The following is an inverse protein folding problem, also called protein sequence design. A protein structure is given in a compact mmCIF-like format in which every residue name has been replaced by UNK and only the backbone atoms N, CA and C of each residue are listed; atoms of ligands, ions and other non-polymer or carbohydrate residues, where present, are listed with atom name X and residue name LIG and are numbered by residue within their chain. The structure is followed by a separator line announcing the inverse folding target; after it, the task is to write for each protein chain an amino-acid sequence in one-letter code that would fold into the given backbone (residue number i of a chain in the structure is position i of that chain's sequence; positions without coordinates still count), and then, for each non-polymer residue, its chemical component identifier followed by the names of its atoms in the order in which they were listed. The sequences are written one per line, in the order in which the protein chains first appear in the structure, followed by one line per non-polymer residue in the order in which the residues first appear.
data_IF_516306386530
#
_entry.id   IF_516306386530
#
_cell.length_a   1.000
_cell.length_b   1.000
_cell.length_c   1.000
_cell.angle_alpha   90.00
_cell.angle_beta   90.00
_cell.angle_gamma   90.00
#
_symmetry.space_group_name_H-M   'P 1'
#
loop_
_entity.id
_entity.type
_entity.pdbx_description
1 polymer ?
#
# COMPACT_ATOMS: atom_id res chain seq x y z
N UNK A 1 -7.56 -34.71 6.87
CA UNK A 1 -7.92 -33.56 7.19
C UNK A 1 -7.30 -32.58 6.99
N UNK A 2 -6.67 -32.34 7.19
CA UNK A 2 -5.89 -30.99 7.20
C UNK A 2 -5.71 -30.82 5.61
N UNK A 3 -5.37 -31.87 4.39
CA UNK A 3 -5.47 -31.51 2.84
C UNK A 3 -6.67 -30.64 2.18
N UNK A 4 -7.56 -31.25 2.64
CA UNK A 4 -8.79 -30.95 2.43
C UNK A 4 -9.22 -30.14 2.88
N UNK A 5 -9.19 -29.29 3.71
CA UNK A 5 -9.08 -27.98 4.32
C UNK A 5 -8.36 -26.73 3.55
N UNK A 6 -7.29 -27.11 3.37
CA UNK A 6 -5.97 -25.97 2.46
C UNK A 6 -6.79 -26.07 1.00
N UNK A 7 -7.29 -27.13 0.17
CA UNK A 7 -7.73 -27.35 -0.69
C UNK A 7 -8.96 -26.63 -1.16
N UNK A 8 -9.82 -26.29 -0.50
CA UNK A 8 -11.18 -25.83 0.42
C UNK A 8 -10.91 -23.61 -0.39
N UNK A 9 -10.08 -23.80 0.81
CA UNK A 9 -9.40 -22.74 1.04
C UNK A 9 -8.97 -21.99 -0.23
N UNK A 10 -7.67 -22.55 -0.68
CA UNK A 10 -7.66 -22.25 -2.47
C UNK A 10 -8.78 -22.17 -3.32
N UNK A 11 -9.49 -23.18 -3.34
CA UNK A 11 -10.41 -23.32 -4.38
C UNK A 11 -11.70 -21.72 -3.60
N UNK A 12 -11.96 -21.41 -2.49
CA UNK A 12 -12.92 -20.20 -1.91
C UNK A 12 -12.25 -18.77 -2.71
N UNK A 13 -11.07 -18.87 -2.67
CA UNK A 13 -10.26 -17.90 -2.57
C UNK A 13 -10.23 -17.27 -4.07
N UNK A 14 -9.74 -18.54 -5.00
CA UNK A 14 -10.01 -17.75 -6.98
C UNK A 14 -11.18 -18.20 -7.00
N UNK A 15 -12.43 -18.53 -6.04
CA UNK A 15 -13.57 -18.03 -6.58
C UNK A 15 -14.42 -16.92 -6.14
N UNK A 16 -13.68 -16.51 -5.09
CA UNK A 16 -13.64 -14.97 -4.85
C UNK A 16 -14.75 -15.05 -3.69
N UNK A 17 -15.15 -16.07 -2.42
CA UNK A 17 -16.17 -16.41 -1.81
C UNK A 17 -15.54 -15.46 -0.33
N UNK A 18 -14.52 -15.44 -0.27
CA UNK A 18 -13.70 -14.84 0.89
C UNK A 18 -12.60 -14.00 0.78
N UNK A 19 -13.04 -13.11 -0.61
CA UNK A 19 -12.38 -11.68 -1.00
C UNK A 19 -11.50 -12.09 -2.17
N UNK A 20 -11.37 -11.15 -2.76
CA UNK A 20 -10.23 -10.56 -4.35
C UNK A 20 -9.25 -10.71 -4.18
N UNK A 21 -8.45 -11.70 -4.43
CA UNK A 21 -6.81 -11.96 -4.36
C UNK A 21 -6.51 -11.50 -6.16
N UNK A 22 -5.61 -10.19 -5.95
CA UNK A 22 -5.31 -9.41 -7.58
C UNK A 22 -4.31 -10.53 -8.34
N UNK A 23 -3.77 -10.84 -8.92
CA UNK A 23 -3.22 -11.53 -10.03
C UNK A 23 -1.77 -11.37 -9.35
N UNK A 24 -0.58 -12.05 -9.59
CA UNK A 24 0.77 -11.82 -8.54
C UNK A 24 1.58 -10.48 -9.37
N UNK A 25 1.09 -10.68 -10.72
CA UNK A 25 2.29 -9.46 -11.36
C UNK A 25 1.41 -8.34 -10.88
N UNK A 26 0.46 -8.06 -10.88
CA UNK A 26 -0.23 -6.73 -10.32
C UNK A 26 0.32 -6.71 -8.62
N UNK A 27 0.91 -7.63 -8.16
CA UNK A 27 1.06 -7.67 -6.34
C UNK A 27 2.99 -7.37 -6.49
N UNK A 28 3.32 -8.07 -7.57
CA UNK A 28 4.77 -7.72 -7.45
C UNK A 28 5.35 -6.32 -8.45
N UNK A 29 4.31 -5.60 -9.13
CA UNK A 29 4.70 -4.56 -9.87
C UNK A 29 3.29 -2.88 -9.73
N UNK A 30 3.56 -2.89 -8.18
CA UNK A 30 2.08 -2.19 -7.57
C UNK A 30 2.37 -0.69 -8.82
N UNK A 31 1.43 -0.40 -8.94
CA UNK A 31 1.47 0.86 -10.03
C UNK A 31 1.07 2.31 -8.46
N UNK A 32 2.10 3.11 -8.27
CA UNK A 32 1.67 4.22 -8.02
C UNK A 32 1.28 5.17 -8.44
N UNK A 33 -0.25 5.17 -7.83
CA UNK A 33 -1.29 6.05 -8.52
C UNK A 33 -1.55 7.82 -7.41
N UNK A 34 -0.48 8.85 -8.19
CA UNK A 34 -0.55 9.67 -7.55
C UNK A 34 -1.58 10.66 -8.23
N UNK A 35 -1.84 11.98 -7.49
CA UNK A 35 -2.85 13.25 -7.97
C UNK A 35 -2.35 14.10 -8.70
N UNK A 36 -2.78 14.22 -9.58
CA UNK A 36 -2.71 15.89 -9.94
C UNK A 36 -2.54 17.15 -9.40
N UNK A 37 -1.67 17.78 -9.42
CA UNK A 37 -1.30 18.96 -8.85
C UNK A 37 -1.51 19.95 -9.65
N UNK A 38 -2.41 20.74 -8.61
CA UNK A 38 -2.86 22.21 -9.26
C UNK A 38 -2.01 23.53 -8.68
N UNK A 39 -1.08 24.28 -9.33
CA UNK A 39 -0.07 24.96 -8.62
C UNK A 39 -0.91 26.30 -9.35
N UNK A 40 -0.31 27.56 -8.50
CA UNK A 40 -0.43 28.73 -9.14
C UNK A 40 0.61 29.12 -9.95
N UNK A 41 0.09 30.37 -10.53
CA UNK A 41 1.51 30.72 -11.60
C UNK A 41 2.85 31.27 -10.45
N UNK A 42 2.74 30.89 -9.39
CA UNK A 42 4.20 31.65 -8.24
C UNK A 42 4.39 30.14 -7.60
N UNK A 43 3.91 29.11 -8.14
CA UNK A 43 4.45 27.73 -7.92
C UNK A 43 3.90 27.05 -6.58
N UNK A 44 3.01 27.58 -5.96
CA UNK A 44 1.96 27.58 -4.39
C UNK A 44 1.16 26.25 -4.75
N UNK A 45 1.27 25.23 -4.35
CA UNK A 45 0.17 24.12 -4.55
C UNK A 45 -1.25 25.02 -3.90
N UNK A 46 -2.71 24.99 -4.69
CA UNK A 46 -3.64 24.99 -4.63
C UNK A 46 -4.52 23.65 -4.14
N UNK A 47 -4.25 22.68 -4.45
CA UNK A 47 -5.28 21.75 -4.46
C UNK A 47 -4.34 20.24 -5.21
N UNK A 48 -5.02 19.21 -5.06
CA UNK A 48 -5.04 18.08 -5.68
C UNK A 48 -6.53 17.20 -6.31
N UNK A 49 -6.38 16.94 -7.60
CA UNK A 49 -7.25 16.04 -7.72
C UNK A 49 -6.91 14.53 -8.46
N UNK A 50 -7.68 13.34 -8.06
CA UNK A 50 -7.66 12.20 -8.68
C UNK A 50 -8.80 11.14 -8.64
N UNK A 51 -9.39 10.54 -9.73
CA UNK A 51 -10.17 9.45 -9.50
C UNK A 51 -10.55 8.99 -8.39
N UNK A 52 -9.08 8.13 -8.06
CA UNK A 52 -9.67 6.83 -7.06
C UNK A 52 -8.54 6.90 -5.42
N UNK A 53 -6.80 7.62 -6.28
CA UNK A 53 -6.59 7.33 -4.68
C UNK A 53 -5.74 8.79 -4.46
N UNK A 54 -5.81 9.98 -3.60
CA UNK A 54 -5.79 11.34 -3.55
C UNK A 54 -4.16 11.34 -2.50
N UNK A 55 -2.93 10.72 -3.60
CA UNK A 55 -1.66 10.51 -2.72
C UNK A 55 -0.71 11.55 -3.67
N UNK A 56 0.54 11.90 -2.74
CA UNK A 56 1.48 13.04 -3.67
C UNK A 56 3.07 11.98 -3.05
N UNK A 57 3.92 12.50 -3.40
CA UNK A 57 4.75 11.96 -3.73
C UNK A 57 5.81 12.99 -2.47
N UNK A 58 6.60 12.20 -1.76
CA UNK A 58 7.07 13.12 -0.39
C UNK A 58 8.41 12.04 -0.68
N UNK A 59 9.59 12.93 -0.72
CA UNK A 59 10.88 12.57 -0.60
C UNK A 59 10.72 12.29 1.23
N UNK A 60 12.37 11.03 0.82
CA UNK A 60 12.26 10.05 2.25
C UNK A 60 12.57 10.90 3.16
N UNK A 61 13.61 12.17 2.74
CA UNK A 61 14.76 13.16 3.78
C UNK A 61 13.59 14.00 4.04
N UNK A 62 12.03 14.19 3.65
CA UNK A 62 11.79 15.52 3.97
C UNK A 62 10.60 14.70 4.92
N UNK A 63 10.78 13.42 5.24
CA UNK A 63 10.10 12.89 6.59
C UNK A 63 10.78 13.10 7.61
N UNK A 64 10.17 13.17 8.78
CA UNK A 64 10.20 13.50 10.52
C UNK A 64 11.10 12.21 11.09
N UNK A 65 12.30 12.18 11.27
CA UNK A 65 12.63 10.29 12.03
C UNK A 65 11.72 9.78 12.61
N UNK A 66 10.48 10.39 13.82
CA UNK A 66 9.67 10.70 14.57
C UNK A 66 8.32 9.89 13.93
N UNK A 67 8.18 9.90 12.82
CA UNK A 67 7.48 8.80 11.72
C UNK A 67 7.62 7.89 11.69
N UNK A 68 8.80 7.54 11.09
CA UNK A 68 9.23 6.09 11.03
C UNK A 68 9.13 5.45 12.18
N UNK A 69 9.73 6.14 13.30
CA UNK A 69 9.64 5.34 15.22
C UNK A 69 8.18 4.81 15.51
N UNK A 70 7.03 5.87 15.25
CA UNK A 70 5.98 5.73 15.36
C UNK A 70 5.58 4.60 14.44
N UNK A 71 5.43 4.54 13.22
CA UNK A 71 4.86 3.76 12.33
C UNK A 71 5.77 2.04 12.99
N UNK A 72 7.17 1.68 13.03
CA UNK A 72 7.59 0.78 13.85
C UNK A 72 7.22 0.09 15.05
N UNK A 73 6.80 1.45 16.03
CA UNK A 73 6.36 1.26 17.40
C UNK A 73 4.67 0.24 17.25
N UNK A 74 3.64 1.09 16.67
CA UNK A 74 2.90 0.37 16.52
C UNK A 74 2.41 -0.82 15.56
N UNK A 75 2.82 -0.84 14.34
CA UNK A 75 2.48 -1.84 13.63
C UNK A 75 3.31 -2.87 13.46
N UNK A 76 4.60 -2.74 14.07
CA UNK A 76 5.48 -3.68 13.98
C UNK A 76 7.16 -3.71 14.32
N UNK A 77 6.86 -3.86 15.95
CA UNK A 77 8.58 -3.41 16.77
C UNK A 77 9.46 -4.35 16.45
N UNK A 78 9.42 -5.28 15.26
CA UNK A 78 10.44 -6.30 15.30
C UNK A 78 10.60 -6.24 13.92
N UNK A 79 10.47 -4.65 12.93
CA UNK A 79 10.09 -4.66 11.88
C UNK A 79 12.23 -5.00 11.05
N UNK A 80 13.14 -4.90 11.68
CA UNK A 80 14.35 -5.21 11.49
C UNK A 80 15.39 -6.47 11.94
N UNK A 81 14.13 -7.19 12.68
CA UNK A 81 14.85 -8.26 13.07
C UNK A 81 14.24 -9.59 12.31
N UNK A 82 13.37 -8.93 10.78
CA UNK A 82 12.71 -10.13 10.38
C UNK A 82 12.94 -9.45 8.56
N UNK A 83 12.34 -10.26 7.49
CA UNK A 83 12.24 -10.00 6.12
C UNK A 83 10.99 -9.84 5.92
N UNK A 84 10.06 -9.48 6.72
CA UNK A 84 8.65 -9.61 6.74
C UNK A 84 7.75 -10.67 7.16
#
# INVERSE_FOLDING_TARGET
MGTLGVGLGYYSIKKGWIGYMPPLDELQRPINKYASQVLSADGKMLGTWSRSENRVFVEYDSISSHIYKALIATEDVRFYEHSG
#
